data_IF_388747865278
#
_entry.id   IF_388747865278
#
_cell.length_a   1.000
_cell.length_b   1.000
_cell.length_c   1.000
_cell.angle_alpha   90.00
_cell.angle_beta   90.00
_cell.angle_gamma   90.00
#
_symmetry.space_group_name_H-M   'P 1'
#
loop_
_entity.id
_entity.type
_entity.pdbx_description
1 polymer ?
#
# COMPACT_ATOMS: atom_id res chain seq x y z
N UNK A 1 -10.95 -31.59 -16.50
CA UNK A 1 -10.02 -30.16 -16.77
C UNK A 1 -10.69 -29.08 -16.36
N UNK A 2 -11.05 -28.73 -15.63
CA UNK A 2 -12.02 -27.17 -15.94
C UNK A 2 -11.15 -25.98 -16.41
N UNK A 3 -12.27 -25.48 -17.89
CA UNK A 3 -10.83 -25.06 -18.62
C UNK A 3 -10.95 -23.16 -17.98
N UNK A 4 -9.75 -23.07 -17.21
CA UNK A 4 -9.95 -21.30 -16.57
C UNK A 4 -10.32 -20.56 -17.77
N UNK A 5 -11.49 -19.88 -17.92
CA UNK A 5 -12.01 -18.51 -18.48
C UNK A 5 -10.86 -17.35 -18.35
N UNK A 6 -10.89 -16.50 -19.30
CA UNK A 6 -9.95 -15.64 -18.94
C UNK A 6 -10.14 -14.78 -17.80
N UNK A 7 -9.58 -14.56 -16.96
CA UNK A 7 -9.72 -14.13 -15.42
C UNK A 7 -10.11 -12.49 -15.80
N UNK A 8 -11.24 -11.49 -16.52
CA UNK A 8 -11.28 -10.63 -15.78
C UNK A 8 -10.61 -9.48 -15.14
N UNK A 9 -10.00 -8.56 -15.59
CA UNK A 9 -9.28 -7.39 -14.97
C UNK A 9 -10.24 -7.09 -13.41
N UNK A 10 -10.03 -7.33 -12.64
CA UNK A 10 -10.85 -6.89 -11.52
C UNK A 10 -10.28 -5.71 -10.46
N UNK A 11 -9.04 -5.64 -10.72
CA UNK A 11 -7.69 -5.06 -10.19
C UNK A 11 -8.85 -3.19 -10.35
N UNK A 12 -8.88 -3.13 -11.48
CA UNK A 12 -9.80 -1.52 -11.27
C UNK A 12 -10.93 -1.52 -10.71
N UNK A 13 -12.15 -2.18 -10.24
CA UNK A 13 -13.41 -2.22 -9.19
C UNK A 13 -12.77 -2.18 -8.21
N UNK A 14 -11.80 -3.26 -7.46
CA UNK A 14 -10.99 -3.63 -6.25
C UNK A 14 -10.77 -1.93 -5.56
N UNK A 15 -10.04 -1.46 -6.71
CA UNK A 15 -9.44 -0.19 -6.09
C UNK A 15 -10.20 1.00 -6.26
N UNK A 16 -11.03 1.26 -7.10
CA UNK A 16 -11.63 2.52 -7.44
C UNK A 16 -13.34 1.90 -6.12
N UNK A 17 -13.65 1.21 -6.22
CA UNK A 17 -14.58 0.63 -5.24
C UNK A 17 -14.26 -0.43 -4.36
N UNK A 18 -13.59 -0.15 -3.22
CA UNK A 18 -12.79 -1.34 -2.16
C UNK A 18 -13.95 -1.74 -1.55
N UNK A 19 -14.98 -3.06 -1.43
CA UNK A 19 -15.51 -3.52 -0.23
C UNK A 19 -15.10 -3.67 0.89
N UNK A 20 -16.04 -3.65 1.90
CA UNK A 20 -15.34 -4.11 3.62
C UNK A 20 -14.76 -3.70 3.95
N UNK A 21 -13.76 -2.01 3.62
CA UNK A 21 -13.31 -1.16 4.51
C UNK A 21 -13.72 -0.80 5.85
N UNK A 22 -12.87 -0.47 7.19
CA UNK A 22 -13.26 -0.35 7.53
C UNK A 22 -13.26 -1.06 8.92
N UNK A 23 -13.51 -0.48 10.58
CA UNK A 23 -13.52 -1.57 11.77
C UNK A 23 -14.44 -2.51 11.65
N UNK A 24 -14.33 -3.55 12.26
CA UNK A 24 -14.96 -4.31 12.68
C UNK A 24 -14.56 -5.21 14.15
N UNK A 25 -16.10 -4.29 14.84
CA UNK A 25 -15.67 -3.92 16.42
C UNK A 25 -15.77 -5.59 17.19
N UNK A 26 -16.61 -6.03 16.47
CA UNK A 26 -16.80 -7.94 17.11
C UNK A 26 -15.52 -8.74 16.51
N UNK A 27 -14.72 -8.31 16.17
CA UNK A 27 -13.58 -9.30 15.39
C UNK A 27 -13.19 -10.13 16.51
N UNK A 28 -13.25 -11.45 16.28
CA UNK A 28 -12.27 -12.17 17.24
C UNK A 28 -10.81 -12.59 16.68
N UNK A 29 -10.68 -12.14 15.53
CA UNK A 29 -9.16 -12.54 14.69
C UNK A 29 -8.89 -11.45 14.23
N UNK A 30 -7.62 -11.15 14.51
CA UNK A 30 -7.09 -9.99 13.50
C UNK A 30 -5.69 -9.80 13.33
N UNK A 31 -5.42 -9.91 12.26
CA UNK A 31 -3.87 -9.88 11.54
C UNK A 31 -3.65 -8.13 11.03
N UNK A 32 -2.74 -7.82 11.94
CA UNK A 32 -1.79 -6.60 11.44
C UNK A 32 -0.37 -6.71 11.05
N UNK A 33 0.19 -6.09 10.28
CA UNK A 33 1.42 -6.30 8.95
C UNK A 33 1.67 -5.15 8.82
N UNK A 34 2.98 -4.73 8.26
CA UNK A 34 3.36 -3.69 7.32
C UNK A 34 3.13 -2.49 8.93
N UNK A 35 4.04 -0.98 8.62
CA UNK A 35 3.53 -0.36 9.67
C UNK A 35 3.94 1.26 8.31
N UNK A 36 3.29 2.19 9.07
CA UNK A 36 3.25 3.89 8.35
C UNK A 36 4.64 4.14 7.80
N UNK A 37 5.41 3.96 8.99
CA UNK A 37 7.03 3.94 8.61
C UNK A 37 7.71 3.65 7.59
N UNK A 38 7.03 1.97 6.80
CA UNK A 38 7.48 1.65 5.99
C UNK A 38 7.07 2.09 4.51
N UNK A 39 5.61 2.69 4.59
CA UNK A 39 5.03 3.17 3.69
C UNK A 39 3.96 2.40 3.34
N UNK A 40 3.52 1.25 3.65
CA UNK A 40 2.46 0.03 4.04
C UNK A 40 2.34 -0.74 4.91
N UNK A 41 0.97 -0.85 5.47
CA UNK A 41 0.27 -0.94 6.51
C UNK A 41 -1.27 -1.86 6.30
N UNK A 42 -1.60 -2.90 6.73
CA UNK A 42 -2.69 -3.59 6.56
C UNK A 42 -3.26 -4.22 8.06
N UNK A 43 -4.38 -3.93 8.73
CA UNK A 43 -4.93 -4.29 9.48
C UNK A 43 -6.05 -5.44 9.44
N UNK A 44 -6.24 -6.70 9.41
CA UNK A 44 -7.36 -7.28 8.48
C UNK A 44 -8.08 -7.64 9.85
N UNK A 45 -9.60 -7.91 9.80
CA UNK A 45 -10.26 -8.52 11.10
C UNK A 45 -11.30 -9.34 10.70
N UNK A 46 -11.41 -10.65 11.63
CA UNK A 46 -12.32 -11.00 10.34
C UNK A 46 -12.79 -11.69 11.95
N UNK A 47 -14.28 -11.95 11.74
CA UNK A 47 -15.04 -12.76 12.64
C UNK A 47 -15.36 -13.74 12.30
N UNK A 48 -15.27 -15.02 13.67
CA UNK A 48 -14.96 -16.03 12.91
C UNK A 48 -15.78 -17.34 14.05
N UNK A 49 -16.90 -17.86 13.43
CA UNK A 49 -17.93 -18.94 13.97
C UNK A 49 -16.78 -19.78 14.95
N UNK A 50 -16.69 -19.99 16.27
CA UNK A 50 -16.10 -20.51 16.70
C UNK A 50 -16.53 -22.31 16.97
N UNK A 51 -17.96 -22.67 16.65
CA UNK A 51 -18.75 -23.82 15.94
C UNK A 51 -18.26 -24.33 15.13
N UNK A 52 -18.32 -23.87 13.68
CA UNK A 52 -18.36 -23.89 12.49
C UNK A 52 -16.89 -23.39 12.13
N UNK A 53 -16.29 -22.89 12.72
CA UNK A 53 -15.00 -22.30 12.14
C UNK A 53 -15.06 -21.93 10.60
N UNK A 54 -15.99 -21.04 10.00
CA UNK A 54 -16.68 -20.27 9.05
C UNK A 54 -16.23 -18.92 9.71
N UNK A 55 -15.62 -18.21 8.06
CA UNK A 55 -15.79 -16.49 8.43
C UNK A 55 -16.51 -16.21 8.07
N UNK A 56 -17.19 -15.33 9.43
CA UNK A 56 -18.81 -14.90 8.88
C UNK A 56 -18.63 -13.46 8.58
N UNK A 57 -17.65 -12.98 8.55
CA UNK A 57 -17.55 -11.29 8.57
C UNK A 57 -15.95 -11.04 8.01
N UNK A 58 -15.56 -10.33 6.91
CA UNK A 58 -14.59 -9.86 7.31
C UNK A 58 -13.78 -8.46 7.04
N UNK A 59 -13.43 -7.44 7.66
CA UNK A 59 -13.24 -5.69 7.12
C UNK A 59 -11.55 -5.85 7.30
N UNK A 60 -11.12 -4.84 6.70
CA UNK A 60 -9.71 -4.10 6.47
C UNK A 60 -9.36 -3.25 6.94
N UNK A 61 -8.66 -2.28 7.31
CA UNK A 61 -7.88 -0.86 7.07
C UNK A 61 -6.65 -1.10 6.67
N UNK A 62 -6.31 -0.30 5.87
CA UNK A 62 -4.95 -0.14 4.70
C UNK A 62 -4.73 0.77 4.66
N UNK A 63 -2.98 1.21 4.48
CA UNK A 63 -2.14 2.70 4.12
C UNK A 63 -1.58 1.94 3.12
N UNK A 64 -1.71 2.72 1.82
CA UNK A 64 -0.39 1.89 0.60
C UNK A 64 -0.88 2.58 -0.28
N UNK A 65 -0.10 1.52 -1.60
CA UNK A 65 -0.39 2.35 -2.60
C UNK A 65 -1.71 1.29 -3.11
N UNK A 66 -2.29 1.67 -3.91
CA UNK A 66 -3.38 1.01 -5.02
C UNK A 66 -3.86 -0.43 -5.19
N UNK A 67 -2.47 -1.29 -5.07
CA UNK A 67 -2.30 -2.46 -4.98
C UNK A 67 -2.74 -2.76 -3.90
N UNK A 68 -2.24 -2.63 -3.05
CA UNK A 68 -2.37 -2.84 -1.80
C UNK A 68 -4.02 -2.87 -1.15
N UNK A 69 -4.89 -1.58 -1.87
CA UNK A 69 -6.16 -1.46 -1.53
C UNK A 69 -7.01 -2.54 -2.08
N UNK A 70 -6.76 -2.55 -3.32
CA UNK A 70 -7.32 -4.10 -4.28
C UNK A 70 -7.06 -5.13 -3.37
N UNK A 71 -5.92 -5.44 -3.22
CA UNK A 71 -5.87 -6.79 -2.77
C UNK A 71 -6.06 -6.97 -1.36
N UNK A 72 -5.92 -6.08 -0.37
CA UNK A 72 -6.77 -6.00 0.58
C UNK A 72 -8.35 -6.42 0.57
N UNK A 73 -9.08 -5.37 -0.21
CA UNK A 73 -10.09 -5.73 -0.22
C UNK A 73 -11.12 -7.17 -1.05
N UNK A 74 -9.91 -7.51 -1.83
CA UNK A 74 -9.79 -8.91 -2.61
C UNK A 74 -10.14 -10.19 -1.74
N UNK A 75 -8.92 -9.84 -0.96
CA UNK A 75 -8.71 -11.15 0.54
C UNK A 75 -10.28 -10.88 1.08
N UNK A 76 -10.71 -9.86 1.35
CA UNK A 76 -12.25 -9.79 2.68
C UNK A 76 -13.31 -10.58 1.57
N UNK A 77 -13.37 -10.40 0.27
CA UNK A 77 -14.29 -11.19 -0.47
C UNK A 77 -13.84 -12.30 -0.66
N UNK A 78 -13.04 -12.89 -0.95
CA UNK A 78 -12.13 -14.34 -1.20
C UNK A 78 -12.58 -15.26 0.47
N UNK A 79 -12.65 -14.60 1.07
CA UNK A 79 -12.06 -15.01 2.50
C UNK A 79 -13.99 -15.34 3.37
N UNK A 80 -14.77 -14.28 3.51
CA UNK A 80 -16.30 -14.22 3.75
C UNK A 80 -16.78 -15.86 3.21
N UNK A 81 -17.32 -16.48 4.14
CA UNK A 81 -17.86 -17.59 4.56
C UNK A 81 -17.08 -18.79 4.03
N UNK A 82 -15.81 -18.62 3.71
CA UNK A 82 -15.35 -19.88 3.82
C UNK A 82 -14.55 -20.40 4.83
N UNK A 83 -14.18 -21.68 5.27
CA UNK A 83 -13.93 -22.59 6.34
C UNK A 83 -12.49 -21.70 6.95
N UNK A 84 -12.04 -21.54 7.61
CA UNK A 84 -10.69 -21.45 8.43
C UNK A 84 -9.79 -22.16 7.68
N UNK A 85 -9.98 -23.77 7.60
CA UNK A 85 -8.79 -24.40 6.86
C UNK A 85 -8.91 -24.15 5.30
N UNK A 86 -10.12 -23.64 4.50
CA UNK A 86 -9.69 -23.64 3.39
C UNK A 86 -8.89 -22.58 2.95
N UNK A 87 -9.09 -20.82 3.74
CA UNK A 87 -8.54 -19.93 3.92
C UNK A 87 -6.95 -20.38 4.08
N UNK A 88 -6.72 -20.93 4.37
CA UNK A 88 -5.22 -21.40 5.33
C UNK A 88 -4.45 -21.58 4.39
N UNK A 89 -5.03 -22.47 2.70
CA UNK A 89 -4.28 -22.65 1.63
C UNK A 89 -4.29 -21.78 0.92
N UNK A 90 -5.15 -20.58 0.83
CA UNK A 90 -5.28 -19.55 0.18
C UNK A 90 -3.63 -18.73 0.30
N UNK A 91 -2.94 -18.79 -1.22
CA UNK A 91 -2.03 -18.14 -1.37
C UNK A 91 -1.50 -16.37 -1.70
N UNK A 92 -0.38 -16.04 -1.75
CA UNK A 92 -0.20 -14.58 -2.28
C UNK A 92 -0.41 -14.71 -4.05
N UNK A 93 0.03 -16.17 -5.02
CA UNK A 93 -0.27 -15.99 -5.96
C UNK A 93 -1.79 -15.90 -6.44
N UNK A 94 -2.83 -17.02 -5.25
CA UNK A 94 -4.42 -16.64 -5.57
C UNK A 94 -4.94 -15.56 -5.44
N UNK A 95 -4.30 -14.79 -4.44
CA UNK A 95 -4.61 -13.37 -4.15
C UNK A 95 -4.34 -12.11 -5.71
N UNK A 96 -3.05 -12.32 -6.25
CA UNK A 96 -3.11 -11.91 -7.61
C UNK A 96 -3.77 -12.33 -8.95
N UNK A 97 -3.63 -13.48 -8.50
CA UNK A 97 -4.73 -14.52 -9.83
C UNK A 97 -6.32 -14.15 -9.69
N UNK A 98 -6.79 -14.34 -8.59
CA UNK A 98 -8.17 -13.05 -8.62
C UNK A 98 -8.63 -12.15 -8.69
N UNK A 99 -7.42 -11.24 -8.67
CA UNK A 99 -7.23 -9.39 -9.46
C UNK A 99 -7.32 -9.74 -10.90
N UNK A 100 -6.82 -10.28 -11.88
CA UNK A 100 -6.69 -10.91 -12.76
C UNK A 100 -4.96 -10.42 -13.33
N UNK A 101 -4.62 -10.76 -12.07
CA UNK A 101 -3.23 -10.71 -12.37
C UNK A 101 -2.10 -9.59 -11.77
N UNK A 102 -0.79 -9.78 -11.01
CA UNK A 102 -0.51 -8.28 -10.37
C UNK A 102 0.87 -8.18 -11.45
N UNK A 103 1.34 -7.23 -11.62
CA UNK A 103 2.91 -7.12 -12.56
C UNK A 103 3.73 -7.45 -11.22
N UNK A 104 5.08 -7.66 -11.67
CA UNK A 104 6.10 -8.13 -10.13
C UNK A 104 6.33 -7.45 -9.33
N UNK A 105 6.51 -5.90 -10.02
CA UNK A 105 6.86 -4.85 -8.62
C UNK A 105 5.74 -4.27 -7.81
N UNK A 106 4.62 -4.71 -8.10
CA UNK A 106 3.01 -5.14 -6.95
C UNK A 106 3.27 -6.43 -6.44
N UNK A 107 3.41 -7.41 -6.79
CA UNK A 107 3.33 -8.58 -5.89
C UNK A 107 3.79 -8.66 -4.62
N UNK A 108 4.51 -7.94 -4.34
CA UNK A 108 4.74 -7.52 -2.67
C UNK A 108 3.19 -7.26 -1.76
N UNK A 109 2.17 -6.54 -2.50
CA UNK A 109 0.93 -5.71 -2.31
C UNK A 109 -0.15 -7.50 -1.60
N UNK A 110 -0.18 -8.10 -2.65
CA UNK A 110 -0.66 -9.65 -2.09
C UNK A 110 -0.02 -10.60 -1.33
N UNK A 111 1.43 -10.49 -1.48
CA UNK A 111 2.29 -10.85 -0.15
C UNK A 111 1.54 -10.61 1.18
N UNK A 112 1.71 -9.10 1.30
CA UNK A 112 1.52 -8.36 2.49
C UNK A 112 0.35 -8.72 3.27
N UNK A 113 -1.24 -8.68 2.40
CA UNK A 113 -2.41 -9.29 2.37
C UNK A 113 -2.73 -10.33 2.86
N UNK A 114 -1.72 -11.23 2.12
CA UNK A 114 -1.60 -13.25 2.44
C UNK A 114 -0.99 -12.59 3.97
N UNK A 115 0.10 -12.52 4.18
CA UNK A 115 1.02 -12.66 5.77
C UNK A 115 -0.45 -11.43 7.02
N UNK A 116 -1.38 -10.98 6.18
CA UNK A 116 -2.69 -10.30 7.49
C UNK A 116 -3.73 -11.43 7.42
N UNK A 117 -3.46 -12.18 6.51
CA UNK A 117 -4.52 -13.55 6.47
C UNK A 117 -3.60 -14.51 7.57
N UNK A 118 -2.74 -14.49 7.73
CA UNK A 118 -1.93 -15.84 8.04
C UNK A 118 -1.99 -15.50 9.62
N UNK A 119 -2.07 -14.05 9.77
CA UNK A 119 -1.59 -13.33 11.02
C UNK A 119 -2.88 -13.45 12.08
N UNK A 120 -3.71 -13.21 11.13
CA UNK A 120 -5.24 -12.98 11.64
C UNK A 120 -5.82 -14.48 11.90
N UNK A 121 -5.27 -15.92 11.53
CA UNK A 121 -5.48 -17.31 11.50
C UNK A 121 -4.71 -17.53 12.86
N UNK A 122 -3.91 -17.23 12.78
CA UNK A 122 -2.37 -17.59 13.89
C UNK A 122 -2.91 -16.75 15.43
N UNK A 123 -3.90 -15.96 15.15
CA UNK A 123 -4.46 -15.10 16.58
C UNK A 123 -5.52 -15.50 17.11
N UNK A 124 -6.43 -16.00 15.77
CA UNK A 124 -8.04 -16.80 16.34
C UNK A 124 -7.44 -18.25 16.91
N UNK A 125 -6.38 -18.94 16.51
CA UNK A 125 -5.60 -20.17 16.93
C UNK A 125 -4.89 -20.38 18.20
N UNK A 126 -5.03 -18.32 19.58
CA UNK A 126 -4.25 -18.22 20.44
C UNK A 126 -2.85 -18.24 20.30
N UNK A 127 -2.04 -18.62 19.01
CA UNK A 127 -0.76 -19.04 19.17
C UNK A 127 -0.31 -17.66 19.13
N UNK A 128 0.76 -17.42 19.67
CA UNK A 128 1.86 -16.03 20.39
C UNK A 128 2.41 -15.73 18.81
N UNK A 129 2.34 -14.68 18.47
CA UNK A 129 3.36 -13.61 17.21
C UNK A 129 4.46 -14.32 18.06
N UNK A 130 5.57 -14.75 17.11
CA UNK A 130 7.28 -15.42 17.98
C UNK A 130 7.38 -14.20 17.96
N UNK A 131 7.75 -14.12 19.08
CA UNK A 131 8.64 -12.96 19.62
C UNK A 131 10.13 -12.90 19.10
N UNK A 132 10.37 -13.89 18.23
CA UNK A 132 12.08 -13.99 17.88
C UNK A 132 12.19 -14.02 16.41
N UNK A 133 11.30 -13.74 15.24
CA UNK A 133 11.82 -13.85 14.40
C UNK A 133 12.84 -13.19 13.44
N UNK A 134 13.69 -13.47 13.08
CA UNK A 134 14.93 -13.12 12.76
C UNK A 134 14.37 -11.73 11.25
N UNK A 135 14.98 -10.44 11.85
CA UNK A 135 14.27 -9.73 11.08
C UNK A 135 15.56 -9.22 9.81
N UNK A 136 15.02 -9.96 8.73
CA UNK A 136 16.11 -10.01 7.44
C UNK A 136 15.92 -8.26 7.18
N UNK A 137 15.04 -7.09 7.05
CA UNK A 137 15.52 -6.12 6.08
C UNK A 137 14.47 -5.26 7.28
N UNK A 138 15.73 -4.45 7.76
CA UNK A 138 15.17 -3.16 8.88
C UNK A 138 14.81 -1.78 8.35
N UNK A 139 14.78 -1.84 6.94
CA UNK A 139 14.08 -0.69 6.37
C UNK A 139 12.49 -0.86 6.41
N UNK A 140 12.11 -2.05 6.38
CA UNK A 140 10.27 -2.39 5.98
C UNK A 140 9.90 -3.52 6.71
N UNK A 141 10.98 -3.90 7.85
CA UNK A 141 10.33 -4.70 8.92
C UNK A 141 10.26 -6.25 8.21
N UNK A 142 11.13 -6.57 7.18
CA UNK A 142 10.70 -7.93 6.32
C UNK A 142 11.69 -9.52 7.14
N UNK A 143 10.61 -10.26 7.64
CA UNK A 143 11.55 -10.83 8.64
C UNK A 143 12.40 -12.16 7.42
N UNK A 144 13.06 -12.90 7.65
CA UNK A 144 13.51 -13.98 7.12
C UNK A 144 12.47 -14.89 6.72
N UNK A 145 11.31 -15.09 7.58
CA UNK A 145 10.53 -16.40 7.27
C UNK A 145 9.68 -15.71 6.24
N UNK A 146 9.28 -14.34 6.10
CA UNK A 146 8.71 -13.48 4.70
C UNK A 146 9.30 -14.07 3.64
N UNK A 147 10.39 -13.93 3.59
CA UNK A 147 11.20 -13.86 2.25
C UNK A 147 11.20 -15.41 1.95
N UNK A 148 11.60 -16.21 2.80
CA UNK A 148 10.97 -17.78 2.55
C UNK A 148 9.96 -18.24 1.92
N UNK A 149 8.71 -17.72 2.81
CA UNK A 149 7.78 -18.28 2.17
C UNK A 149 7.73 -17.63 0.65
N UNK A 150 7.56 -16.53 0.37
CA UNK A 150 7.60 -15.60 -1.11
C UNK A 150 8.50 -16.55 -1.61
N UNK A 151 9.44 -17.09 -1.25
CA UNK A 151 10.82 -17.47 -2.52
C UNK A 151 10.07 -18.95 -2.66
N UNK A 152 8.97 -19.65 -1.69
CA UNK A 152 8.95 -20.99 -2.16
C UNK A 152 7.80 -20.68 -2.91
N UNK A 153 6.55 -20.38 -2.63
CA UNK A 153 5.27 -19.55 -3.14
C UNK A 153 5.58 -19.34 -4.26
N UNK A 154 6.58 -18.22 -4.58
CA UNK A 154 6.66 -17.93 -6.03
C UNK A 154 8.09 -18.57 -7.10
N UNK A 155 8.26 -19.29 -6.72
CA UNK A 155 9.45 -20.05 -6.72
C UNK A 155 10.98 -19.22 -7.63
N UNK A 156 11.11 -18.27 -6.91
CA UNK A 156 11.94 -17.27 -6.74
C UNK A 156 13.86 -17.53 -6.89
N UNK A 157 14.25 -17.27 -8.21
CA UNK A 157 15.20 -17.51 -8.06
C UNK A 157 16.47 -16.71 -8.51
N UNK A 158 16.13 -15.69 -8.06
CA UNK A 158 16.82 -14.33 -8.46
C UNK A 158 16.58 -13.04 -7.36
N UNK A 159 17.60 -12.48 -6.91
CA UNK A 159 17.53 -11.89 -5.56
C UNK A 159 16.34 -10.25 -5.51
N UNK A 160 16.34 -9.84 -7.32
CA UNK A 160 15.47 -9.01 -7.22
C UNK A 160 14.37 -9.41 -7.32
N UNK A 161 13.83 -10.49 -7.67
CA UNK A 161 12.64 -10.75 -7.58
C UNK A 161 12.41 -11.25 -5.94
N UNK A 162 12.95 -11.24 -4.80
CA UNK A 162 12.82 -11.47 -3.96
C UNK A 162 12.54 -9.93 -3.13
N UNK A 163 13.36 -8.53 -3.31
CA UNK A 163 13.07 -7.74 -3.39
C UNK A 163 11.92 -7.12 -3.85
N UNK A 164 11.06 -7.63 -5.32
CA UNK A 164 9.72 -7.42 -5.98
C UNK A 164 8.56 -8.01 -5.17
N UNK A 165 8.77 -9.01 -4.42
CA UNK A 165 7.71 -9.71 -3.45
C UNK A 165 7.76 -9.32 -2.22
N UNK A 166 8.74 -8.78 -1.64
CA UNK A 166 8.94 -8.21 -0.15
C UNK A 166 9.40 -7.08 0.15
N UNK A 167 9.76 -6.56 -0.74
CA UNK A 167 10.66 -5.09 -0.72
C UNK A 167 12.08 -4.87 -0.11
N UNK A 168 11.87 -6.06 0.75
CA UNK A 168 13.60 -6.75 1.28
C UNK A 168 15.23 -6.01 0.12
N UNK A 169 15.63 -5.54 0.32
CA UNK A 169 16.87 -4.55 -0.12
C UNK A 169 16.63 -3.73 -1.04
N UNK A 170 15.09 -3.29 -1.50
CA UNK A 170 15.16 -2.07 -2.08
C UNK A 170 15.16 -0.16 -1.38
N UNK A 171 15.63 -0.57 -0.18
CA UNK A 171 15.84 0.72 0.75
C UNK A 171 17.36 0.57 0.35
N UNK A 172 18.06 0.69 1.28
CA UNK A 172 19.59 0.97 1.94
C UNK A 172 20.48 -0.20 1.25
N UNK A 173 19.68 -1.60 0.56
CA UNK A 173 20.48 -2.44 0.05
C UNK A 173 21.60 -2.85 1.40
N UNK A 174 21.41 -2.98 2.38
CA UNK A 174 21.95 -3.43 3.73
C UNK A 174 21.88 -5.02 3.66
N UNK A 175 20.77 -5.38 3.54
CA UNK A 175 20.59 -6.66 4.15
C UNK A 175 20.70 -7.47 2.32
N UNK A 176 21.18 -7.10 1.28
CA UNK A 176 21.01 -7.67 0.18
C UNK A 176 21.83 -9.07 0.08
N UNK A 177 23.16 -8.98 1.06
CA UNK A 177 24.14 -10.74 1.16
C UNK A 177 22.86 -11.32 1.81
N UNK A 178 22.71 -11.03 2.74
CA UNK A 178 21.43 -11.76 3.82
C UNK A 178 20.37 -12.32 2.72
N UNK A 179 19.81 -11.69 1.90
CA UNK A 179 18.48 -12.50 1.29
C UNK A 179 19.40 -12.94 0.08
N UNK A 180 20.88 -12.78 -0.43
CA UNK A 180 21.36 -14.14 -0.64
C UNK A 180 21.22 -15.08 -0.75
N UNK A 181 21.78 -15.27 0.75
CA UNK A 181 22.02 -16.51 1.66
C UNK A 181 20.97 -17.42 1.64
N UNK A 182 19.78 -16.28 2.36
CA UNK A 182 18.33 -17.03 2.24
C UNK A 182 18.03 -17.87 0.68
N UNK A 183 17.95 -16.88 -0.22
CA UNK A 183 17.46 -17.48 -1.34
C UNK A 183 18.42 -18.71 -1.99
N UNK A 184 19.85 -18.68 -1.67
CA UNK A 184 20.23 -20.22 -1.78
C UNK A 184 20.02 -21.18 -1.19
N UNK A 185 19.69 -20.75 0.51
CA UNK A 185 19.38 -21.93 1.04
C UNK A 185 17.75 -22.76 1.11
N UNK A 186 17.16 -21.57 0.69
CA UNK A 186 16.00 -21.97 -0.26
C UNK A 186 15.99 -22.49 -1.14
N UNK A 187 16.45 -22.42 -2.35
CA UNK A 187 16.32 -23.12 -3.49
C UNK A 187 17.17 -24.68 -3.37
N UNK A 188 18.23 -24.22 -2.31
CA UNK A 188 18.70 -25.68 -2.11
C UNK A 188 17.89 -26.61 -1.77
N UNK A 189 17.13 -26.24 -0.65
CA UNK A 189 16.06 -27.30 -0.23
C UNK A 189 15.31 -27.63 -1.56
N UNK A 190 14.17 -26.47 -1.98
CA UNK A 190 13.44 -26.90 -2.91
C UNK A 190 13.97 -27.83 -4.04
N UNK A 191 14.54 -27.32 -4.70
CA UNK A 191 15.71 -28.63 -5.43
C UNK A 191 15.89 -30.21 -4.79
N UNK A 192 15.64 -29.90 -3.48
CA UNK A 192 16.17 -31.77 -2.95
C UNK A 192 14.84 -32.27 -2.73
N UNK A 193 13.59 -31.08 -2.78
CA UNK A 193 12.39 -31.59 -2.57
C UNK A 193 11.91 -31.98 -4.04
N UNK A 194 12.50 -31.19 -5.15
CA UNK A 194 11.90 -31.60 -6.60
C UNK A 194 10.90 -30.76 -7.06
N UNK A 195 10.78 -29.47 -5.91
CA UNK A 195 9.70 -28.00 -6.54
C UNK A 195 11.24 -26.94 -7.31
N UNK A 196 12.22 -27.41 -7.87
CA UNK A 196 13.17 -26.81 -8.14
C UNK A 196 13.78 -27.49 -9.07
N UNK A 197 14.65 -26.62 -10.31
CA UNK A 197 15.41 -27.78 -11.16
C UNK A 197 16.79 -26.95 -10.78
N UNK A 198 17.72 -27.93 -10.67
CA UNK A 198 19.15 -27.32 -10.34
C UNK A 198 19.98 -26.40 -10.44
N UNK A 199 19.41 -26.34 -12.41
CA UNK A 199 20.02 -25.26 -12.96
C UNK A 199 19.38 -23.90 -13.07
N UNK A 200 17.76 -24.01 -12.24
CA UNK A 200 17.27 -22.86 -12.36
C UNK A 200 17.55 -22.13 -10.89
N UNK A 201 18.10 -22.83 -10.29
CA UNK A 201 18.73 -22.63 -8.05
C UNK A 201 19.76 -21.26 -8.19
N UNK A 202 19.29 -20.20 -7.69
CA UNK A 202 20.43 -19.05 -7.44
C UNK A 202 21.67 -19.78 -6.67
N UNK A 203 22.84 -19.17 -7.80
CA UNK A 203 23.98 -19.27 -7.40
C UNK A 203 24.26 -17.88 -6.46
N UNK A 204 25.10 -17.94 -5.39
CA UNK A 204 25.47 -16.42 -4.49
C UNK A 204 26.36 -15.83 -5.49
N UNK A 205 26.08 -14.39 -5.44
CA UNK A 205 27.14 -13.82 -6.98
C UNK A 205 26.67 -14.28 -8.52
N UNK A 206 25.80 -15.01 -8.60
CA UNK A 206 25.61 -15.27 -10.08
C UNK A 206 24.34 -13.89 -10.67
N UNK A 207 24.24 -13.05 -10.00
CA UNK A 207 23.20 -11.83 -10.22
C UNK A 207 23.93 -10.44 -9.88
N UNK A 208 23.99 -9.77 -10.67
CA UNK A 208 24.57 -8.46 -10.11
C UNK A 208 23.58 -7.94 -9.07
N UNK A 209 24.38 -7.02 -8.13
CA UNK A 209 23.19 -6.64 -7.78
C UNK A 209 22.93 -5.56 -8.41
N UNK A 210 21.54 -5.06 -8.08
CA UNK A 210 20.97 -4.36 -9.00
C UNK A 210 21.64 -3.03 -9.41
N UNK A 211 22.06 -2.67 -10.19
CA UNK A 211 22.19 -1.22 -10.98
C UNK A 211 21.62 0.00 -10.72
N UNK A 212 20.47 -0.54 -9.74
CA UNK A 212 20.29 0.69 -8.78
C UNK A 212 21.70 1.38 -8.36
N UNK A 213 22.89 2.34 -8.26
CA UNK A 213 23.98 2.79 -8.15
C UNK A 213 23.58 2.77 -6.21
N UNK A 214 24.47 1.78 -5.67
CA UNK A 214 24.00 2.30 -4.32
C UNK A 214 25.02 4.02 -4.61
N UNK A 215 23.82 4.13 -4.33
CA UNK A 215 24.21 5.78 -3.81
C UNK A 215 25.21 5.80 -2.83
N UNK A 216 26.64 6.58 -3.16
CA UNK A 216 27.72 6.27 -1.96
C UNK A 216 26.73 6.79 -0.76
N UNK A 217 27.49 6.34 0.08
CA UNK A 217 27.30 7.05 1.44
C UNK A 217 27.33 8.24 2.03
N UNK A 218 26.66 9.35 1.24
CA UNK A 218 26.69 10.63 0.99
C UNK A 218 26.50 11.31 2.17
N UNK A 219 27.51 11.77 3.30
CA UNK A 219 26.95 12.60 4.10
C UNK A 219 25.59 13.11 3.58
N UNK A 220 25.02 13.86 5.11
CA UNK A 220 23.80 13.78 5.35
C UNK A 220 22.94 14.93 4.47
N UNK A 221 21.66 14.27 4.06
CA UNK A 221 21.89 15.60 2.75
C UNK A 221 21.65 16.75 3.15
N UNK A 222 22.02 17.60 2.63
CA UNK A 222 22.18 18.85 3.37
C UNK A 222 20.55 19.65 3.22
N UNK A 223 21.00 20.63 4.94
CA UNK A 223 19.38 20.79 5.24
C UNK A 223 18.44 21.75 3.96
N UNK A 224 17.62 21.40 4.10
CA UNK A 224 16.51 21.81 3.04
C UNK A 224 16.78 22.94 3.08
N UNK A 225 17.02 24.00 1.99
CA UNK A 225 17.24 25.01 1.93
C UNK A 225 18.54 25.76 1.39
N UNK A 226 19.33 24.94 1.31
CA UNK A 226 20.86 25.86 0.00
C UNK A 226 20.69 25.92 -1.06
N UNK A 227 20.00 27.05 -1.62
CA UNK A 227 19.91 27.41 -3.42
C UNK A 227 21.98 27.19 -3.64
N UNK A 228 21.87 25.96 -4.28
CA UNK A 228 23.22 25.88 -5.22
C UNK A 228 22.69 26.09 -6.61
N UNK A 229 23.59 26.87 -7.03
CA UNK A 229 23.46 26.98 -8.83
C UNK A 229 23.45 25.89 -9.48
N UNK A 230 22.95 25.48 -10.35
CA UNK A 230 22.55 23.90 -11.04
C UNK A 230 23.83 24.04 -11.54
N UNK A 231 25.03 23.02 -11.97
CA UNK A 231 26.00 22.88 -12.67
C UNK A 231 26.14 23.23 -14.29
N UNK A 232 26.51 23.88 -15.24
CA UNK A 232 26.28 24.54 -16.33
C UNK A 232 26.27 23.10 -17.47
N UNK A 233 26.46 22.01 -17.07
CA UNK A 233 26.42 20.80 -18.00
C UNK A 233 25.30 19.83 -18.02
N UNK A 234 24.31 19.97 -16.91
CA UNK A 234 23.18 19.55 -16.83
C UNK A 234 22.01 20.71 -17.63
N UNK A 235 22.07 19.91 -18.87
CA UNK A 235 21.06 19.83 -19.91
C UNK A 235 19.88 19.20 -19.33
N UNK A 236 18.93 20.01 -18.77
CA UNK A 236 17.92 19.54 -18.82
C UNK A 236 17.09 18.31 -20.02
N UNK A 237 16.79 17.25 -19.92
CA UNK A 237 16.02 16.56 -20.99
C UNK A 237 14.67 17.12 -21.13
N UNK A 238 14.16 17.65 -22.16
CA UNK A 238 12.88 18.21 -22.53
C UNK A 238 11.89 17.38 -21.67
N UNK A 239 11.21 17.44 -20.55
CA UNK A 239 10.43 17.48 -20.12
C UNK A 239 9.55 16.54 -21.18
N UNK A 240 9.19 15.41 -20.93
CA UNK A 240 8.37 14.04 -21.25
C UNK A 240 6.75 15.30 -21.24
N UNK A 241 5.84 15.11 -22.53
CA UNK A 241 4.59 15.82 -22.44
C UNK A 241 3.68 15.50 -21.47
N UNK A 242 3.10 16.22 -20.14
CA UNK A 242 2.25 15.49 -19.69
C UNK A 242 0.91 14.61 -20.51
N UNK A 243 0.96 13.29 -20.01
CA UNK A 243 -0.08 12.62 -20.44
C UNK A 243 -1.73 12.95 -19.30
N UNK A 244 -2.13 13.29 -20.15
CA UNK A 244 -3.44 13.85 -19.32
C UNK A 244 -4.81 13.36 -18.45
N UNK A 245 -4.26 12.49 -17.38
CA UNK A 245 -5.19 12.28 -16.60
C UNK A 245 -5.86 13.40 -15.83
N UNK A 246 -6.36 13.89 -16.45
CA UNK A 246 -7.56 15.14 -15.10
C UNK A 246 -8.26 14.20 -14.38
N UNK A 247 -8.18 14.78 -12.93
CA UNK A 247 -8.80 14.32 -11.68
C UNK A 247 -10.53 14.80 -11.93
N UNK A 248 -11.21 13.55 -12.19
CA UNK A 248 -12.69 13.80 -12.57
C UNK A 248 -12.92 14.91 -11.03
N UNK A 249 -13.37 16.17 -11.86
CA UNK A 249 -13.57 17.20 -10.96
C UNK A 249 -15.31 16.98 -10.32
N UNK A 250 -15.84 16.31 -9.25
CA UNK A 250 -17.08 16.26 -8.84
C UNK A 250 -18.27 17.27 -8.52
N UNK A 251 -18.97 17.65 -9.35
CA UNK A 251 -19.86 18.41 -9.34
C UNK A 251 -21.01 18.65 -8.30
N UNK A 252 -20.95 19.30 -7.43
CA UNK A 252 -21.59 19.31 -5.96
C UNK A 252 -22.89 19.42 -5.95
N UNK A 253 -23.31 18.34 -5.03
CA UNK A 253 -24.95 17.69 -4.90
C UNK A 253 -25.93 19.08 -4.48
N UNK A 254 -27.11 18.71 -5.47
CA UNK A 254 -27.52 19.84 -4.71
C UNK A 254 -28.24 20.42 -3.49
N UNK A 255 -28.68 21.50 -3.12
CA UNK A 255 -28.43 22.27 -1.62
C UNK A 255 -28.81 21.90 -0.87
N UNK A 256 -30.47 21.13 -1.48
CA UNK A 256 -32.05 20.55 -0.90
C UNK A 256 -31.03 19.28 -0.03
N UNK A 257 -30.19 18.88 -0.57
CA UNK A 257 -29.86 17.23 -0.05
C UNK A 257 -28.40 17.42 0.87
N UNK A 258 -28.79 18.15 1.45
CA UNK A 258 -27.36 18.50 2.29
C UNK A 258 -27.18 18.22 3.47
N UNK A 259 -26.66 17.69 4.76
CA UNK A 259 -26.58 17.92 5.96
C UNK A 259 -25.33 19.36 6.16
N UNK A 260 -26.35 20.70 6.48
CA UNK A 260 -25.42 21.53 6.72
C UNK A 260 -24.69 21.58 8.03
N UNK A 261 -23.70 21.43 7.99
CA UNK A 261 -22.85 21.60 9.37
C UNK A 261 -23.48 22.48 10.45
N UNK A 262 -23.41 22.37 11.82
CA UNK A 262 -23.41 23.58 12.58
C UNK A 262 -22.46 24.96 12.17
N UNK A 263 -22.73 26.04 12.38
CA UNK A 263 -21.85 27.73 12.20
C UNK A 263 -20.57 27.57 12.90
N UNK A 264 -20.50 27.18 14.24
CA UNK A 264 -19.47 26.93 14.44
C UNK A 264 -18.53 26.32 13.85
N UNK A 265 -19.31 24.69 13.22
CA UNK A 265 -18.30 23.73 12.03
C UNK A 265 -17.66 24.43 11.26
N UNK A 266 -18.60 25.38 10.29
CA UNK A 266 -18.07 26.24 9.01
C UNK A 266 -16.61 27.15 9.33
N UNK A 267 -16.49 27.77 11.04
CA UNK A 267 -15.62 28.91 11.44
C UNK A 267 -14.68 28.08 11.53
N UNK A 268 -14.77 26.65 12.46
CA UNK A 268 -13.35 26.17 12.74
C UNK A 268 -12.59 25.57 11.40
N UNK A 269 -13.49 24.89 10.26
CA UNK A 269 -13.12 24.38 9.05
C UNK A 269 -12.40 25.94 8.40
N UNK A 270 -12.99 26.89 8.20
CA UNK A 270 -12.48 27.99 7.62
C UNK A 270 -11.52 28.31 8.07
N UNK A 271 -11.01 28.82 9.52
CA UNK A 271 -9.72 28.79 10.07
C UNK A 271 -8.85 27.98 9.40
N UNK A 272 -8.86 26.89 9.70
CA UNK A 272 -7.85 25.90 9.23
C UNK A 272 -7.64 25.47 7.47
N UNK A 273 -8.39 25.74 7.09
CA UNK A 273 -8.14 26.28 5.58
C UNK A 273 -7.37 27.29 5.15
N UNK A 274 -8.03 28.50 5.80
CA UNK A 274 -6.96 29.93 5.94
C UNK A 274 -5.35 29.92 6.50
N UNK A 275 -5.28 28.62 7.66
CA UNK A 275 -3.94 28.06 8.06
C UNK A 275 -3.15 27.66 6.99
N UNK A 276 -4.10 26.53 6.36
CA UNK A 276 -3.06 26.09 4.83
C UNK A 276 -2.49 26.84 3.97
N UNK A 277 -3.39 27.59 3.28
CA UNK A 277 -3.10 28.61 2.24
C UNK A 277 -2.19 29.46 2.05
N UNK A 278 -0.82 29.58 3.32
CA UNK A 278 0.25 30.20 2.88
C UNK A 278 1.32 29.04 2.56
N UNK A 279 0.81 27.78 2.59
CA UNK A 279 1.69 26.92 1.92
C UNK A 279 1.31 26.67 0.71
N UNK A 280 0.60 26.58 0.36
CA UNK A 280 -0.33 26.82 -0.87
C UNK A 280 0.25 27.95 -2.29
N UNK A 281 -0.01 29.25 -1.32
CA UNK A 281 0.20 29.95 -1.87
C UNK A 281 1.95 30.46 -2.08
N UNK A 282 2.80 30.01 -1.54
CA UNK A 282 4.30 29.97 -2.11
C UNK A 282 4.52 28.77 -2.78
N UNK A 283 3.46 27.76 -3.36
CA UNK A 283 4.02 27.12 -4.53
C UNK A 283 2.79 27.54 -5.58
N UNK A 284 2.62 28.93 -5.32
CA UNK A 284 1.66 29.34 -6.57
C UNK A 284 0.15 28.94 -6.90
N UNK A 285 0.02 27.94 -5.82
CA UNK A 285 -1.40 27.94 -5.78
C UNK A 285 -2.71 28.44 -4.90
N UNK A 286 -3.69 28.33 -4.78
CA UNK A 286 -4.63 28.65 -3.60
C UNK A 286 -6.01 27.84 -3.44
N UNK A 287 -6.56 27.80 -2.19
CA UNK A 287 -7.63 26.87 -1.98
C UNK A 287 -8.94 28.03 -1.56
N UNK A 288 -10.03 27.51 -1.75
CA UNK A 288 -10.84 29.00 -0.99
C UNK A 288 -12.05 27.44 -0.44
N UNK A 289 -12.63 27.45 0.79
CA UNK A 289 -13.89 26.57 1.22
C UNK A 289 -15.30 27.14 0.34
N UNK A 290 -15.81 25.87 -0.48
CA UNK A 290 -16.88 26.35 -0.61
C UNK A 290 -18.15 25.39 -0.15
N UNK A 291 -18.25 24.06 0.36
CA UNK A 291 -19.01 24.07 1.36
C UNK A 291 -18.60 23.43 2.27
N UNK A 292 -19.86 22.71 3.05
CA UNK A 292 -19.06 21.24 3.71
C UNK A 292 -20.41 20.65 4.02
N UNK A 293 -20.59 19.27 3.72
CA UNK A 293 -21.41 18.48 3.94
C UNK A 293 -21.16 17.07 5.08
N UNK A 294 -21.97 17.12 6.20
CA UNK A 294 -20.73 15.97 7.53
C UNK A 294 -19.86 15.96 7.33
N UNK A 295 -19.08 14.75 6.71
CA UNK A 295 -17.49 14.76 7.22
C UNK A 295 -16.63 15.09 5.54
N UNK A 296 -17.62 15.58 4.25
CA UNK A 296 -17.29 15.98 3.19
C UNK A 296 -16.55 17.92 3.48
N UNK A 297 -15.56 17.80 2.86
CA UNK A 297 -14.90 19.44 2.70
C UNK A 297 -15.26 19.92 1.66
N UNK A 298 -15.61 20.56 0.73
CA UNK A 298 -15.62 21.19 -0.73
C UNK A 298 -14.41 22.33 -0.72
N UNK A 299 -13.39 22.16 -1.62
CA UNK A 299 -12.64 23.39 -2.05
C UNK A 299 -12.49 23.50 -3.17
N UNK A 300 -12.53 24.94 -3.47
CA UNK A 300 -12.19 24.94 -4.96
C UNK A 300 -10.82 25.48 -4.54
N UNK A 301 -10.16 24.67 -6.04
CA UNK A 301 -8.12 25.15 -5.98
C UNK A 301 -8.49 26.11 -7.16
N UNK A 302 -7.32 26.74 -7.19
CA UNK A 302 -7.09 28.21 -7.75
C UNK A 302 -5.42 28.04 -7.93
N UNK A 303 -5.11 28.90 -9.21
CA UNK A 303 -3.75 28.67 -9.83
C UNK A 303 -2.75 27.27 -10.21
N UNK A 304 -1.64 27.59 -9.02
CA UNK A 304 -1.10 26.12 -10.36
C UNK A 304 -1.43 24.87 -9.30
N UNK A 305 -2.48 24.54 -8.49
CA UNK A 305 -3.23 23.85 -7.99
C UNK A 305 -4.18 23.25 -9.19
N UNK A 306 -4.56 23.95 -10.12
CA UNK A 306 -5.90 23.83 -10.82
C UNK A 306 -5.80 22.64 -12.01
N UNK A 307 -4.64 22.51 -12.08
CA UNK A 307 -4.10 21.64 -13.56
C UNK A 307 -3.02 20.76 -12.86
N UNK A 308 -2.40 20.92 -11.92
CA UNK A 308 -1.43 20.06 -11.25
C UNK A 308 -1.56 18.41 -11.61
N UNK A 309 -0.23 17.65 -12.41
CA UNK A 309 -0.47 16.47 -11.89
C UNK A 309 -0.10 15.82 -10.73
N UNK A 310 0.48 16.75 -9.86
CA UNK A 310 0.39 16.14 -8.23
C UNK A 310 -0.50 16.64 -7.26
N UNK A 311 -2.19 17.60 -7.67
CA UNK A 311 -2.94 17.94 -7.03
C UNK A 311 -3.70 16.86 -6.24
N UNK A 312 -3.78 15.44 -6.22
CA UNK A 312 -3.67 14.43 -5.61
C UNK A 312 -3.15 14.86 -4.48
N UNK A 313 -1.70 15.00 -4.48
CA UNK A 313 -0.55 15.07 -3.23
C UNK A 313 -1.24 15.93 -2.69
N UNK A 314 -1.38 16.94 -2.94
CA UNK A 314 -1.12 18.25 -2.55
C UNK A 314 -2.68 18.38 -2.05
N UNK A 315 -3.93 17.79 -2.23
CA UNK A 315 -4.86 17.50 -1.35
C UNK A 315 -4.90 16.49 -0.69
N UNK A 316 -4.20 15.65 -0.41
CA UNK A 316 -3.85 14.57 0.38
C UNK A 316 -2.88 15.22 1.62
N UNK A 317 -1.90 16.27 1.09
CA UNK A 317 -1.76 16.84 2.16
C UNK A 317 -2.46 18.26 2.91
N UNK A 318 -2.98 18.83 1.89
CA UNK A 318 -4.48 19.54 2.96
C UNK A 318 -5.66 19.06 3.55
N UNK A 319 -5.87 17.49 3.45
CA UNK A 319 -6.85 16.79 4.38
C UNK A 319 -5.90 15.92 5.10
N UNK A 320 -4.87 15.82 5.40
CA UNK A 320 -3.81 15.46 6.62
C UNK A 320 -3.77 16.82 7.41
N UNK A 321 -3.42 18.01 7.07
CA UNK A 321 -3.76 18.94 8.29
C UNK A 321 -4.87 19.28 8.70
N UNK A 322 -5.99 19.51 7.71
CA UNK A 322 -7.20 19.43 8.22
C UNK A 322 -8.11 18.55 9.18
N UNK A 323 -7.44 17.12 8.83
CA UNK A 323 -7.65 16.16 10.13
C UNK A 323 -7.01 16.30 11.19
N UNK A 324 -5.75 16.47 11.26
CA UNK A 324 -4.86 16.95 12.31
C UNK A 324 -5.51 17.93 13.18
N UNK A 325 -5.81 19.18 12.35
CA UNK A 325 -6.17 20.10 13.12
C UNK A 325 -7.90 20.18 14.01
N UNK A 326 -8.96 19.19 12.68
CA UNK A 326 -10.23 18.91 13.59
C UNK A 326 -10.32 18.22 14.33
N UNK A 327 -9.31 17.44 14.63
CA UNK A 327 -9.13 15.93 15.43
C UNK A 327 -10.47 14.89 15.38
N UNK A 328 -10.77 14.72 13.73
CA UNK A 328 -11.78 14.16 12.95
C UNK A 328 -11.39 13.85 11.73
N UNK A 329 -12.11 12.71 11.39
CA UNK A 329 -11.75 11.92 9.79
C UNK A 329 -12.49 13.29 8.67
N UNK A 330 -12.16 13.72 8.11
CA UNK A 330 -12.68 14.62 7.05
C UNK A 330 -12.40 14.21 5.97
N UNK A 331 -13.23 14.20 5.02
CA UNK A 331 -12.61 14.09 3.34
C UNK A 331 -12.44 15.36 2.82
N UNK A 332 -11.62 15.71 1.98
CA UNK A 332 -11.38 16.83 1.16
C UNK A 332 -11.68 16.39 -0.17
N UNK A 333 -12.92 17.32 -0.81
CA UNK A 333 -12.89 16.76 -2.27
C UNK A 333 -13.09 17.86 -2.69
N UNK A 334 -11.93 18.62 -4.10
CA UNK A 334 -11.57 19.64 -5.00
C UNK A 334 -13.16 19.66 -5.91
N UNK A 335 -13.67 20.77 -6.09
CA UNK A 335 -14.73 21.39 -6.94
C UNK A 335 -14.40 22.58 -8.18
N UNK A 336 -14.84 22.35 -9.10
CA UNK A 336 -14.90 22.90 -10.69
C UNK A 336 -15.19 24.70 -9.88
#
# INVERSE_FOLDING_TARGET
MATLQPTADRFGDYFVNPKHVGVLAEANAIGAVGALGYGDAIKLMLRIDPASERIEAARFQSYGCSALIAAAAAVTDMIIGQSVAAVEDISSADIAEFLGGLPAERMYCAVLSYEAIQRALAAYRGEREAATEPTLCKCFGVSEAVAERAIRSHQLTDPHQVTQHTKAGGGCCGCYKDIETVLARVNAAMVSAGALRAVQAYRPGSVPPSATERKPRGDSPPPLGARGAVPSHITMAPRPAPVAAAMPRIKLPPAESRDRGTPEQYAQIEQAVQSVRPTLQRDGGDCELVDVDGTAIYLKLSGNCVDCQLASVTLSGIQAQLVDKLQRPMRVVPVS
#
